data_IF_052653202722
#
_entry.id   IF_052653202722
#
_cell.length_a   1.000
_cell.length_b   1.000
_cell.length_c   1.000
_cell.angle_alpha   90.00
_cell.angle_beta   90.00
_cell.angle_gamma   90.00
#
_symmetry.space_group_name_H-M   'P 1'
#
loop_
_entity.id
_entity.type
_entity.pdbx_description
1 polymer ?
#
# COMPACT_ATOMS: atom_id res chain seq x y z
N UNK A 1 -11.02 -11.76 3.68
CA UNK A 1 -10.04 -11.58 4.63
C UNK A 1 -10.13 -13.13 5.11
N UNK A 2 -10.74 -13.67 6.34
CA UNK A 2 -10.97 -14.84 7.24
C UNK A 2 -10.54 -15.90 6.43
N UNK A 3 -11.23 -15.95 5.33
CA UNK A 3 -11.06 -17.38 4.73
C UNK A 3 -9.96 -17.73 3.73
N UNK A 4 -9.61 -16.40 3.28
CA UNK A 4 -7.95 -16.62 2.53
C UNK A 4 -6.48 -17.09 3.56
N UNK A 5 -6.77 -16.03 4.32
CA UNK A 5 -5.96 -16.60 5.48
C UNK A 5 -5.73 -18.43 6.17
N UNK A 6 -7.18 -18.33 6.32
CA UNK A 6 -7.33 -19.98 6.73
C UNK A 6 -6.47 -20.83 6.00
N UNK A 7 -7.17 -20.68 4.61
CA UNK A 7 -6.44 -21.86 3.37
C UNK A 7 -4.85 -21.47 3.39
N UNK A 8 -4.46 -20.29 3.40
CA UNK A 8 -3.14 -20.26 3.31
C UNK A 8 -2.38 -20.33 4.53
N UNK A 9 -2.85 -21.10 5.93
CA UNK A 9 -2.12 -21.63 7.01
C UNK A 9 -2.86 -22.97 6.70
N UNK A 10 -3.84 -23.63 6.25
CA UNK A 10 -3.93 -24.85 6.11
C UNK A 10 -2.26 -25.33 4.65
N UNK A 11 -2.32 -24.76 3.92
CA UNK A 11 -1.38 -25.08 2.45
C UNK A 11 -0.32 -24.68 2.95
N UNK A 12 0.70 -24.17 4.22
CA UNK A 12 1.69 -23.22 4.41
C UNK A 12 2.78 -24.11 3.65
N UNK A 13 3.19 -25.00 3.77
CA UNK A 13 4.09 -25.89 3.59
C UNK A 13 4.50 -25.65 1.87
N UNK A 14 3.18 -25.32 1.37
CA UNK A 14 2.91 -25.18 -0.39
C UNK A 14 3.10 -23.32 -1.01
N UNK A 15 3.25 -22.80 0.22
CA UNK A 15 3.42 -20.85 -0.44
C UNK A 15 5.00 -21.09 -0.46
N UNK A 16 5.42 -20.39 -1.53
CA UNK A 16 6.64 -19.76 -2.09
C UNK A 16 6.54 -18.18 -2.00
N UNK A 17 5.28 -17.40 -2.12
CA UNK A 17 5.42 -16.23 -1.83
C UNK A 17 4.07 -16.20 -1.04
N UNK A 18 4.72 -15.17 -0.54
CA UNK A 18 3.15 -14.03 -0.29
C UNK A 18 2.75 -12.34 -0.55
N UNK A 19 1.86 -11.82 -0.41
CA UNK A 19 1.69 -10.46 -0.82
C UNK A 19 0.23 -10.25 -0.78
N UNK A 20 0.20 -8.70 -1.42
CA UNK A 20 -0.99 -7.65 -2.03
C UNK A 20 -0.53 -6.96 -2.75
N UNK A 21 -1.31 -6.33 -2.82
CA UNK A 21 -1.08 -4.80 -4.25
C UNK A 21 -0.11 -4.32 -3.13
N UNK A 22 -0.58 -3.40 -2.37
CA UNK A 22 -0.34 -2.59 -2.04
C UNK A 22 0.13 -3.47 -0.09
N UNK A 23 1.61 -2.38 0.32
CA UNK A 23 2.51 -2.65 1.49
C UNK A 23 0.56 -3.02 2.72
N UNK A 24 -0.06 -1.87 2.70
CA UNK A 24 -0.93 -1.56 3.77
C UNK A 24 -1.54 -2.66 3.93
N UNK A 25 -2.18 -3.18 2.24
CA UNK A 25 -3.20 -4.06 2.64
C UNK A 25 -2.72 -5.57 3.00
N UNK A 26 -1.34 -5.78 2.70
CA UNK A 26 -0.91 -6.89 3.12
C UNK A 26 -0.61 -7.27 4.93
N UNK A 27 -0.27 -5.85 5.22
CA UNK A 27 -0.22 -5.18 6.98
C UNK A 27 -1.38 -5.48 7.09
N UNK A 28 -2.70 -5.02 6.83
CA UNK A 28 -4.05 -5.73 7.30
C UNK A 28 -4.20 -6.85 7.05
N UNK A 29 -3.77 -7.88 6.29
CA UNK A 29 -4.05 -9.41 6.09
C UNK A 29 -3.15 -9.44 7.61
N UNK A 30 -1.72 -9.70 7.59
CA UNK A 30 -0.69 -9.76 8.88
C UNK A 30 -1.45 -8.83 10.15
N UNK A 31 -2.21 -7.88 10.19
CA UNK A 31 -3.03 -7.40 11.81
C UNK A 31 -4.57 -8.38 11.53
N UNK A 32 -5.23 -8.54 10.89
CA UNK A 32 -6.04 -9.16 11.05
C UNK A 32 -5.44 -11.06 11.46
N UNK A 33 -4.53 -11.58 10.98
CA UNK A 33 -4.27 -12.52 11.86
C UNK A 33 -3.84 -13.15 13.13
N UNK A 34 -3.29 -11.52 13.46
CA UNK A 34 -3.01 -10.98 15.09
C UNK A 34 -4.60 -11.58 15.79
N UNK A 35 -5.56 -10.52 15.18
CA UNK A 35 -6.68 -10.61 15.92
C UNK A 35 -7.65 -12.07 16.05
N UNK A 36 -7.70 -12.45 15.17
CA UNK A 36 -8.06 -14.23 15.00
C UNK A 36 -7.46 -15.18 15.43
N UNK A 37 -6.28 -15.08 15.00
CA UNK A 37 -5.17 -16.64 14.92
C UNK A 37 -6.02 -17.79 15.96
N UNK A 38 -6.30 -17.56 17.29
CA UNK A 38 -7.36 -18.26 18.02
C UNK A 38 -8.05 -19.41 16.92
N UNK A 39 -9.43 -18.40 16.18
CA UNK A 39 -10.48 -18.73 15.61
C UNK A 39 -10.21 -19.44 14.49
N UNK A 40 -8.77 -19.07 14.11
CA UNK A 40 -8.28 -19.60 12.57
C UNK A 40 -7.48 -21.41 13.26
N UNK A 41 -7.02 -21.27 14.40
CA UNK A 41 -6.49 -22.91 14.72
C UNK A 41 -7.48 -23.74 15.18
N UNK A 42 -8.87 -23.21 15.93
CA UNK A 42 -9.84 -23.83 16.49
C UNK A 42 -10.51 -24.98 14.83
N UNK A 43 -10.64 -23.48 13.40
CA UNK A 43 -11.31 -24.24 12.44
C UNK A 43 -10.17 -25.40 11.98
N UNK A 44 -9.10 -24.82 11.66
CA UNK A 44 -7.72 -25.72 11.72
C UNK A 44 -8.20 -27.31 11.95
N UNK A 45 -8.20 -27.17 13.39
CA UNK A 45 -8.21 -28.27 14.59
C UNK A 45 -9.45 -29.17 14.68
N UNK A 46 -10.47 -28.34 13.82
CA UNK A 46 -12.10 -28.75 13.40
C UNK A 46 -12.24 -29.42 12.67
N UNK A 47 -11.82 -28.51 11.57
CA UNK A 47 -11.78 -29.22 10.14
C UNK A 47 -12.94 -28.22 9.72
N UNK A 48 -13.60 -27.26 10.29
CA UNK A 48 -15.47 -26.29 10.52
C UNK A 48 -14.47 -24.57 10.09
N UNK A 49 -15.07 -24.35 9.12
CA UNK A 49 -15.09 -23.15 9.01
C UNK A 49 -16.30 -22.13 10.18
N UNK A 50 -16.07 -21.04 10.70
CA UNK A 50 -17.05 -20.76 11.61
C UNK A 50 -18.07 -20.27 11.02
N UNK A 51 -19.17 -20.38 12.03
CA UNK A 51 -20.71 -20.17 11.74
C UNK A 51 -21.16 -18.67 11.02
N UNK A 52 -20.24 -17.91 11.71
CA UNK A 52 -20.42 -15.87 11.00
C UNK A 52 -19.46 -15.53 9.18
N UNK A 53 -18.90 -16.67 8.70
CA UNK A 53 -18.82 -17.31 7.35
C UNK A 53 -20.11 -17.38 6.82
N UNK A 54 -21.25 -16.42 6.75
CA UNK A 54 -22.18 -17.04 5.94
C UNK A 54 -22.26 -17.03 4.29
N UNK A 55 -21.38 -16.67 3.47
CA UNK A 55 -21.61 -16.95 2.23
C UNK A 55 -21.16 -18.27 1.91
N UNK A 56 -22.59 -19.11 1.15
CA UNK A 56 -22.07 -20.50 0.85
C UNK A 56 -21.40 -20.78 -0.60
N UNK A 57 -21.13 -20.00 -0.94
CA UNK A 57 -19.49 -20.33 -1.97
C UNK A 57 -18.36 -20.21 -1.40
N UNK A 58 -18.26 -19.06 -0.24
CA UNK A 58 -17.17 -19.25 0.29
C UNK A 58 -16.92 -20.29 1.35
N UNK A 59 -18.03 -21.00 1.96
CA UNK A 59 -17.89 -22.14 3.41
C UNK A 59 -17.81 -23.07 2.13
N UNK A 60 -18.37 -23.82 1.11
CA UNK A 60 -18.13 -24.53 0.24
C UNK A 60 -16.41 -24.97 -0.69
N UNK A 61 -15.76 -23.80 -0.72
CA UNK A 61 -14.47 -23.53 -1.35
C UNK A 61 -13.29 -23.87 0.15
N UNK A 62 -13.45 -23.49 1.30
CA UNK A 62 -12.84 -23.57 2.14
C UNK A 62 -12.95 -24.94 2.69
N UNK A 63 -14.16 -25.10 2.86
CA UNK A 63 -14.36 -26.76 2.82
C UNK A 63 -13.74 -27.28 2.41
N UNK A 64 -13.40 -27.49 1.12
CA UNK A 64 -12.73 -28.72 0.38
C UNK A 64 -11.02 -28.13 0.26
N UNK A 65 -10.63 -27.23 1.15
CA UNK A 65 -9.25 -27.17 1.57
C UNK A 65 -9.18 -27.49 3.26
N UNK A 66 -10.17 -26.92 3.91
CA UNK A 66 -9.72 -27.88 5.32
C UNK A 66 -9.61 -29.15 5.30
N UNK A 67 -10.87 -29.85 4.36
CA UNK A 67 -10.78 -31.09 4.60
C UNK A 67 -11.19 -31.72 5.90
N UNK A 68 -10.35 -32.48 6.14
CA UNK A 68 -10.60 -33.09 7.88
C UNK A 68 -10.21 -32.41 9.13
N UNK A 69 -10.13 -32.57 9.94
CA UNK A 69 -9.10 -32.20 11.57
C UNK A 69 -8.14 -32.15 11.23
N UNK A 70 -7.32 -31.57 11.40
CA UNK A 70 -6.10 -31.31 11.70
C UNK A 70 -5.33 -30.74 12.95
N UNK A 71 -5.57 -31.19 14.20
CA UNK A 71 -4.79 -30.74 15.16
C UNK A 71 -3.47 -30.51 15.51
N UNK A 72 -2.47 -31.17 14.92
CA UNK A 72 -1.56 -31.45 14.78
C UNK A 72 -0.84 -30.15 13.84
N UNK A 73 -1.59 -29.56 13.06
CA UNK A 73 -1.00 -28.60 12.07
C UNK A 73 -1.40 -27.30 13.09
N UNK A 74 -2.56 -27.55 13.71
CA UNK A 74 -3.34 -26.55 14.83
C UNK A 74 -2.04 -25.71 15.94
N UNK A 75 -1.57 -27.13 16.55
CA UNK A 75 -1.16 -26.88 17.78
C UNK A 75 0.41 -26.17 17.20
N UNK A 76 1.05 -26.59 15.72
CA UNK A 76 2.24 -25.70 14.92
C UNK A 76 2.05 -24.46 14.80
N UNK A 77 0.70 -24.07 14.20
CA UNK A 77 0.65 -23.01 13.87
C UNK A 77 0.41 -21.64 15.25
N UNK A 78 -0.30 -22.56 16.37
CA UNK A 78 -0.49 -21.86 17.61
C UNK A 78 0.46 -21.67 18.24
N UNK A 79 1.69 -22.34 17.99
CA UNK A 79 3.00 -22.23 18.87
C UNK A 79 3.03 -20.99 18.21
N UNK A 80 3.68 -20.72 17.16
CA UNK A 80 4.17 -19.01 16.61
C UNK A 80 3.75 -18.23 17.16
N UNK A 81 2.54 -18.25 17.17
CA UNK A 81 1.33 -17.29 17.11
C UNK A 81 1.40 -16.93 18.53
N UNK A 82 2.15 -17.82 19.25
CA UNK A 82 2.09 -17.61 20.95
C UNK A 82 3.47 -17.00 21.74
N UNK A 83 4.22 -16.97 20.11
CA UNK A 83 5.26 -16.24 20.83
C UNK A 83 5.03 -14.82 21.62
N UNK A 84 6.31 -13.82 22.21
CA UNK A 84 5.76 -13.11 22.65
C UNK A 84 6.56 -11.73 21.44
N UNK A 85 6.82 -12.13 20.61
CA UNK A 85 6.93 -11.40 19.43
C UNK A 85 6.82 -11.78 17.99
N UNK A 86 6.20 -11.01 17.15
CA UNK A 86 5.84 -11.54 15.69
C UNK A 86 6.83 -10.81 15.12
N UNK A 87 8.04 -10.55 15.43
CA UNK A 87 9.40 -10.97 14.12
C UNK A 87 9.49 -11.66 13.72
N UNK A 88 9.70 -12.07 12.29
CA UNK A 88 9.55 -12.99 11.47
C UNK A 88 8.38 -13.90 11.22
N UNK A 89 7.34 -14.19 11.99
CA UNK A 89 6.21 -14.18 11.92
C UNK A 89 5.90 -14.80 10.15
N UNK A 90 5.79 -13.98 9.63
CA UNK A 90 5.70 -14.52 7.72
C UNK A 90 6.50 -15.80 7.35
N UNK A 91 7.59 -15.72 8.12
CA UNK A 91 8.53 -16.86 7.95
C UNK A 91 8.40 -17.80 8.64
N UNK A 92 8.32 -17.83 9.65
CA UNK A 92 7.35 -18.68 10.85
C UNK A 92 6.48 -19.79 10.44
N UNK A 93 5.11 -18.65 9.96
CA UNK A 93 4.15 -19.26 9.50
C UNK A 93 4.23 -19.99 8.07
N UNK A 94 5.09 -19.43 7.29
CA UNK A 94 5.18 -19.53 5.49
C UNK A 94 6.64 -20.32 5.53
N UNK A 95 7.37 -21.09 6.02
CA UNK A 95 8.78 -21.48 6.01
C UNK A 95 9.60 -21.53 4.88
N UNK A 96 8.59 -21.68 3.40
CA UNK A 96 9.09 -21.82 2.16
C UNK A 96 9.36 -20.55 1.84
N UNK A 97 8.44 -19.26 2.14
CA UNK A 97 8.19 -18.34 1.60
C UNK A 97 10.06 -17.85 0.92
N UNK A 98 9.46 -17.13 -0.58
CA UNK A 98 11.11 -16.69 -1.32
C UNK A 98 10.99 -15.09 -0.72
N UNK A 99 10.37 -14.15 -0.96
CA UNK A 99 9.82 -12.97 -0.77
C UNK A 99 8.73 -12.65 -0.83
N UNK A 100 8.21 -11.26 -0.42
CA UNK A 100 6.86 -10.38 -0.35
C UNK A 100 6.56 -9.56 -0.96
N UNK A 101 5.66 -9.98 -1.80
CA UNK A 101 5.31 -9.25 -3.43
C UNK A 101 4.28 -8.29 -3.20
N UNK A 102 4.52 -6.63 -3.21
CA UNK A 102 3.96 -5.60 -2.38
C UNK A 102 4.75 -4.46 -2.90
N UNK A 103 3.52 -3.50 -3.72
CA UNK A 103 4.58 -2.32 -3.83
C UNK A 103 4.68 -1.61 -2.84
N UNK A 104 5.62 -1.12 -2.64
CA UNK A 104 6.68 0.10 -1.56
C UNK A 104 7.18 0.62 -2.13
N UNK A 105 6.91 1.54 -3.08
CA UNK A 105 7.29 2.76 -3.76
C UNK A 105 6.39 4.30 -3.24
N UNK A 106 6.56 4.99 -3.75
CA UNK A 106 5.94 6.05 -3.48
C UNK A 106 5.32 6.43 -1.49
N UNK A 107 4.27 6.32 -1.28
CA UNK A 107 3.51 6.54 -0.07
C UNK A 107 3.79 5.51 0.61
N UNK A 108 3.39 4.15 0.16
CA UNK A 108 3.95 2.88 0.40
C UNK A 108 5.19 2.42 1.04
N UNK A 109 6.17 3.46 0.53
CA UNK A 109 7.68 3.05 1.33
C UNK A 109 7.63 3.43 2.85
N UNK A 110 6.59 3.91 3.23
CA UNK A 110 6.44 4.35 4.84
C UNK A 110 6.12 3.29 5.71
N UNK A 111 5.71 1.99 4.99
CA UNK A 111 5.33 0.67 5.49
C UNK A 111 6.86 -0.50 5.52
N UNK A 112 7.76 -0.09 5.29
CA UNK A 112 9.06 -0.65 5.00
C UNK A 112 9.71 -1.32 6.28
N UNK A 113 9.53 -0.65 7.06
CA UNK A 113 10.17 -1.02 8.17
C UNK A 113 9.29 -1.89 8.74
N UNK A 114 7.72 -1.96 9.15
CA UNK A 114 6.82 -2.86 9.43
C UNK A 114 7.39 -3.91 8.59
N UNK A 115 7.30 -3.66 7.91
CA UNK A 115 7.34 -5.18 6.79
C UNK A 115 8.82 -5.64 6.55
N UNK A 116 9.57 -5.34 7.28
CA UNK A 116 10.82 -5.77 7.50
C UNK A 116 10.51 -6.76 8.61
N UNK A 117 10.17 -6.06 10.08
CA UNK A 117 9.64 -6.36 10.92
C UNK A 117 8.88 -8.11 11.50
N UNK A 118 7.54 -8.24 10.55
CA UNK A 118 7.11 -9.25 10.11
C UNK A 118 8.16 -10.31 9.38
N UNK A 119 8.45 -9.95 8.55
CA UNK A 119 8.98 -10.67 7.06
C UNK A 119 10.17 -11.39 7.90
N UNK A 120 11.23 -10.46 9.02
CA UNK A 120 12.39 -11.39 9.24
C UNK A 120 13.58 -11.27 8.04
N UNK A 121 13.31 -10.39 6.87
CA UNK A 121 14.25 -10.18 6.52
C UNK A 121 14.20 -10.88 5.10
N UNK A 122 12.48 -10.78 4.72
CA UNK A 122 12.68 -11.52 3.00
C UNK A 122 12.60 -10.47 2.58
N UNK A 123 12.87 -10.89 1.46
CA UNK A 123 13.24 -9.61 0.04
C UNK A 123 11.70 -8.99 -0.43
N UNK A 124 11.83 -7.41 -0.24
CA UNK A 124 10.11 -7.19 -1.00
C UNK A 124 10.44 -6.90 -2.25
N UNK A 125 9.51 -7.20 -2.86
CA UNK A 125 9.50 -7.33 -4.42
C UNK A 125 7.98 -6.48 -4.71
N UNK A 126 9.15 -5.36 -5.26
CA UNK A 126 7.39 -4.21 -6.39
C UNK A 126 7.58 -4.29 -7.84
N UNK A 127 6.53 -5.05 -8.12
CA UNK A 127 6.97 -5.37 -9.27
C UNK A 127 6.46 -4.63 -10.41
N UNK A 128 5.29 -4.14 -10.45
CA UNK A 128 4.71 -3.00 -11.10
C UNK A 128 4.12 -1.97 -11.27
N UNK A 129 3.73 -1.29 -12.13
CA UNK A 129 3.23 0.15 -11.91
C UNK A 129 2.06 0.88 -12.44
N UNK A 130 1.10 0.80 -12.41
CA UNK A 130 -0.04 0.63 -13.32
C UNK A 130 -1.27 1.75 -12.10
N UNK A 131 -2.26 2.56 -12.84
CA UNK A 131 -3.15 3.41 -12.75
C UNK A 131 -4.72 2.55 -12.90
N UNK A 132 -5.65 3.40 -12.98
CA UNK A 132 -7.00 2.98 -13.71
C UNK A 132 -6.79 3.08 -14.61
N UNK A 133 -6.41 4.21 -15.48
CA UNK A 133 -5.64 4.84 -16.85
C UNK A 133 -5.31 4.04 -17.34
N UNK A 134 -3.74 3.28 -17.05
CA UNK A 134 -3.20 2.56 -18.18
C UNK A 134 -2.34 1.79 -16.96
N UNK A 135 -2.01 0.46 -17.62
CA UNK A 135 -0.74 -0.32 -17.15
C UNK A 135 1.22 0.74 -17.67
N UNK A 136 1.34 0.75 -16.73
CA UNK A 136 2.83 1.54 -17.30
C UNK A 136 4.23 0.95 -17.97
N UNK A 137 4.43 0.31 -16.49
CA UNK A 137 5.57 -0.97 -16.86
C UNK A 137 5.57 -1.29 -15.31
N UNK A 138 7.06 -2.30 -15.46
CA UNK A 138 7.45 -3.56 -14.62
C UNK A 138 9.16 -2.90 -14.15
N UNK A 139 9.34 -3.49 -13.24
CA UNK A 139 10.85 -3.92 -12.41
C UNK A 139 11.03 -4.44 -12.83
N UNK A 140 12.25 -4.38 -13.72
CA UNK A 140 13.01 -5.31 -14.35
C UNK A 140 13.92 -5.85 -13.43
N UNK A 141 14.13 -5.38 -12.53
CA UNK A 141 14.93 -5.61 -10.95
C UNK A 141 14.28 -6.23 -9.95
N UNK A 142 13.39 -7.06 -9.85
CA UNK A 142 12.66 -7.11 -8.78
C UNK A 142 13.40 -7.52 -7.57
N UNK A 143 14.69 -8.07 -7.46
CA UNK A 143 15.08 -8.10 -6.22
C UNK A 143 16.23 -6.76 -5.84
N UNK A 144 16.00 -5.91 -6.28
CA UNK A 144 16.42 -4.37 -5.78
C UNK A 144 15.86 -4.09 -5.01
N UNK A 145 16.87 -3.58 -3.75
CA UNK A 145 16.05 -2.55 -2.99
C UNK A 145 15.03 -2.07 -2.85
N UNK A 146 14.30 -1.96 -1.65
CA UNK A 146 13.11 -1.11 -2.22
C UNK A 146 13.31 0.40 -2.33
N UNK A 147 14.17 1.01 -1.64
CA UNK A 147 14.49 2.26 -2.25
C UNK A 147 14.85 2.39 -3.80
N UNK A 148 15.57 1.23 -3.91
CA UNK A 148 15.74 1.58 -5.90
C UNK A 148 15.05 0.83 -6.76
N UNK A 149 13.71 0.52 -6.54
CA UNK A 149 13.18 0.69 -7.43
C UNK A 149 13.05 1.11 -8.19
N UNK A 150 13.20 0.11 -9.62
CA UNK A 150 13.15 1.60 -10.93
C UNK A 150 12.54 0.79 -11.93
N UNK A 151 11.31 1.59 -12.73
CA UNK A 151 10.40 0.65 -13.15
C UNK A 151 10.64 1.01 -15.02
N UNK A 152 10.07 0.18 -15.60
CA UNK A 152 10.71 -0.03 -16.93
C UNK A 152 9.57 -0.26 -17.99
N UNK A 153 9.12 1.52 -18.46
CA UNK A 153 7.81 0.92 -19.17
C UNK A 153 7.96 0.11 -20.89
N UNK A 154 6.62 -0.58 -20.36
CA UNK A 154 6.98 -1.54 -21.90
C UNK A 154 5.95 -1.46 -22.77
N UNK A 155 4.32 0.04 -22.82
CA UNK A 155 3.63 -0.42 -23.81
C UNK A 155 3.08 1.13 -24.19
N UNK A 156 2.98 1.22 -25.47
CA UNK A 156 2.28 3.14 -26.10
C UNK A 156 3.01 4.29 -25.82
N UNK A 157 2.71 4.82 -26.37
CA UNK A 157 2.43 6.45 -26.86
C UNK A 157 2.72 7.15 -25.45
N UNK A 158 3.63 7.37 -24.79
CA UNK A 158 3.41 7.75 -23.60
C UNK A 158 4.56 9.22 -23.44
N UNK A 159 3.98 10.32 -23.29
CA UNK A 159 5.05 11.68 -23.63
C UNK A 159 5.12 12.29 -22.03
N UNK A 160 5.94 12.72 -21.49
CA UNK A 160 6.51 13.12 -20.68
C UNK A 160 6.77 14.95 -20.43
N UNK A 161 5.93 15.76 -19.52
CA UNK A 161 6.34 17.21 -19.61
C UNK A 161 7.41 17.24 -18.73
N UNK A 162 8.01 18.53 -18.99
CA UNK A 162 9.10 18.75 -18.30
C UNK A 162 8.84 20.23 -17.34
N UNK A 163 9.21 20.03 -15.73
CA UNK A 163 9.05 20.87 -15.06
C UNK A 163 10.18 21.68 -15.54
N UNK A 164 10.13 22.60 -15.70
CA UNK A 164 10.89 24.56 -15.20
C UNK A 164 9.73 25.43 -15.20
N UNK A 165 9.90 26.31 -14.60
CA UNK A 165 8.97 27.41 -13.82
C UNK A 165 7.89 28.77 -14.61
N UNK A 166 8.09 28.28 -15.72
CA UNK A 166 7.41 29.46 -17.14
C UNK A 166 6.29 28.96 -17.60
N UNK A 167 5.47 29.05 -16.98
CA UNK A 167 3.63 28.65 -17.53
C UNK A 167 3.30 28.76 -18.92
N UNK A 168 4.15 29.42 -19.37
CA UNK A 168 3.44 29.96 -20.98
C UNK A 168 3.67 28.82 -22.72
N UNK A 169 4.85 27.53 -21.57
CA UNK A 169 4.94 26.63 -23.37
C UNK A 169 5.06 25.32 -22.59
N UNK A 170 3.82 24.49 -22.42
CA UNK A 170 4.31 23.31 -21.73
C UNK A 170 4.56 21.96 -22.98
N UNK A 171 5.55 22.32 -23.05
CA UNK A 171 6.89 21.05 -23.99
C UNK A 171 6.68 20.01 -24.02
N UNK A 172 5.98 19.00 -24.16
CA UNK A 172 5.90 17.42 -24.01
C UNK A 172 7.03 16.96 -25.10
N UNK A 173 8.28 16.04 -24.45
CA UNK A 173 8.98 15.15 -24.72
C UNK A 173 8.45 13.91 -24.88
N UNK A 174 8.94 13.35 -25.85
CA UNK A 174 8.66 11.75 -26.13
C UNK A 174 9.34 10.97 -25.01
N UNK A 175 8.67 9.76 -25.18
CA UNK A 175 9.60 8.35 -23.71
C UNK A 175 11.17 8.28 -24.12
N UNK A 176 11.32 8.39 -25.71
CA UNK A 176 12.62 8.43 -26.00
C UNK A 176 13.65 9.46 -25.51
N UNK A 177 12.97 10.64 -25.36
CA UNK A 177 14.33 11.44 -25.45
C UNK A 177 14.09 12.20 -24.03
N UNK A 178 13.52 11.68 -22.70
CA UNK A 178 13.84 12.75 -21.42
C UNK A 178 15.25 12.07 -21.14
N UNK A 179 15.89 13.02 -20.13
CA UNK A 179 17.25 13.09 -19.89
C UNK A 179 17.54 12.65 -18.26
N UNK A 180 18.23 12.02 -18.48
CA UNK A 180 18.87 11.29 -17.07
C UNK A 180 18.62 12.57 -15.89
N UNK A 181 18.19 11.97 -14.75
CA UNK A 181 18.41 12.76 -13.76
C UNK A 181 17.46 14.18 -13.63
N UNK A 182 16.33 14.03 -14.38
CA UNK A 182 15.16 15.06 -14.49
C UNK A 182 13.92 14.03 -14.45
N UNK A 183 13.20 15.35 -13.66
CA UNK A 183 12.07 14.70 -12.95
C UNK A 183 10.73 15.36 -14.66
N UNK A 184 9.74 14.93 -14.49
CA UNK A 184 8.77 14.23 -15.59
C UNK A 184 7.13 14.40 -14.68
N UNK A 185 6.47 15.12 -15.17
CA UNK A 185 5.23 14.62 -15.25
C UNK A 185 4.36 13.94 -15.94
N UNK A 186 3.98 12.34 -16.21
CA UNK A 186 3.34 11.80 -16.55
C UNK A 186 2.11 11.62 -17.53
N UNK A 187 2.33 11.69 -18.69
CA UNK A 187 1.41 12.30 -19.97
C UNK A 187 1.07 10.72 -20.93
N UNK A 188 -0.33 10.26 -20.70
CA UNK A 188 -0.46 9.22 -21.49
C UNK A 188 -2.00 9.66 -22.59
N UNK A 189 -1.54 9.05 -23.59
CA UNK A 189 -2.67 8.59 -24.72
C UNK A 189 -3.22 7.04 -24.70
N UNK A 190 -4.40 6.82 -24.41
CA UNK A 190 -4.79 5.52 -24.28
C UNK A 190 -6.08 5.10 -25.05
N UNK A 191 -6.05 4.08 -25.62
CA UNK A 191 -6.89 3.50 -26.72
C UNK A 191 -8.41 3.83 -26.49
N UNK A 192 -8.40 3.66 -24.79
CA UNK A 192 -9.82 3.75 -24.21
C UNK A 192 -10.30 5.75 -24.50
N UNK A 193 -9.52 6.40 -25.13
CA UNK A 193 -9.57 7.60 -25.72
C UNK A 193 -9.47 8.82 -24.63
N UNK A 194 -8.29 8.55 -23.46
CA UNK A 194 -7.44 9.68 -23.13
C UNK A 194 -6.69 10.38 -23.95
N UNK A 195 -6.46 11.53 -24.19
CA UNK A 195 -5.43 12.21 -24.78
C UNK A 195 -4.81 13.03 -24.47
N UNK A 196 -3.27 13.06 -24.57
CA UNK A 196 -2.69 13.75 -23.66
C UNK A 196 -3.14 13.93 -22.36
N UNK A 197 -3.38 12.99 -21.84
CA UNK A 197 -4.25 12.92 -20.37
C UNK A 197 -3.38 13.16 -19.14
N UNK A 198 -2.91 14.07 -18.53
CA UNK A 198 -2.05 14.25 -17.15
C UNK A 198 -2.27 13.36 -16.03
N UNK A 199 -1.68 12.48 -16.16
CA UNK A 199 -1.96 11.45 -14.61
C UNK A 199 -1.57 12.01 -13.20
N UNK A 200 -0.73 12.87 -13.24
CA UNK A 200 -0.57 13.81 -11.98
C UNK A 200 0.86 13.22 -11.56
N UNK A 201 1.31 11.98 -11.77
CA UNK A 201 2.34 11.03 -11.29
C UNK A 201 3.44 11.90 -11.55
N UNK A 202 4.96 12.16 -10.65
CA UNK A 202 6.32 12.48 -10.75
C UNK A 202 6.86 11.46 -10.58
N UNK A 203 7.64 11.26 -12.02
CA UNK A 203 8.59 10.22 -12.40
C UNK A 203 10.17 11.30 -12.15
N UNK A 204 11.36 10.54 -11.57
CA UNK A 204 12.69 11.22 -12.05
C UNK A 204 13.30 9.57 -13.28
N UNK A 205 13.67 10.18 -13.90
CA UNK A 205 14.83 9.53 -14.86
C UNK A 205 15.76 8.98 -14.30
N UNK A 206 15.85 7.76 -13.97
CA UNK A 206 16.88 7.01 -13.46
C UNK A 206 18.43 6.27 -14.01
N UNK A 207 17.83 5.45 -15.31
CA UNK A 207 18.34 5.28 -16.07
C UNK A 207 17.78 4.47 -17.65
N UNK A 208 18.76 3.61 -18.19
CA UNK A 208 17.70 3.26 -19.66
C UNK A 208 18.18 1.74 -19.45
N UNK A 209 16.94 1.11 -19.82
CA UNK A 209 17.18 -0.71 -20.41
C UNK A 209 17.31 -0.78 -22.24
N UNK A 210 18.25 -0.96 -22.53
CA UNK A 210 18.51 -0.52 -24.22
C UNK A 210 17.65 0.84 -24.52
N UNK A 211 16.97 1.60 -24.97
CA UNK A 211 16.75 2.58 -25.44
C UNK A 211 15.18 2.95 -24.34
N UNK A 212 14.84 2.28 -23.40
CA UNK A 212 13.41 2.23 -22.81
C UNK A 212 14.20 3.16 -21.84
N UNK A 213 13.15 4.12 -21.13
CA UNK A 213 13.77 4.60 -20.25
C UNK A 213 13.13 3.89 -18.83
N UNK A 214 13.97 4.17 -17.83
CA UNK A 214 13.67 3.83 -16.46
C UNK A 214 13.46 4.57 -15.38
N UNK A 215 12.28 4.62 -14.23
CA UNK A 215 11.82 5.55 -13.80
C UNK A 215 12.02 5.44 -12.44
N UNK A 216 12.19 6.11 -11.65
CA UNK A 216 11.75 6.42 -9.68
C UNK A 216 10.37 7.19 -10.12
N UNK A 217 9.38 6.32 -9.16
CA UNK A 217 8.86 7.00 -8.69
C UNK A 217 8.97 8.35 -7.20
N UNK A 218 8.31 9.13 -7.21
CA UNK A 218 8.86 10.10 -6.35
C UNK A 218 7.38 10.80 -5.78
N UNK A 219 6.44 11.27 -6.46
CA UNK A 219 5.09 11.49 -5.91
C UNK A 219 3.86 11.35 -6.84
N UNK A 220 2.85 11.41 -5.90
CA UNK A 220 1.71 11.80 -6.97
C UNK A 220 1.54 13.57 -6.85
N UNK A 221 1.13 14.17 -7.32
CA UNK A 221 1.12 15.74 -7.15
C UNK A 221 -0.33 16.06 -6.47
N UNK A 222 0.20 16.67 -5.69
CA UNK A 222 -1.37 17.48 -4.46
C UNK A 222 -1.49 16.70 -3.47
N UNK A 223 -1.37 15.38 -3.60
CA UNK A 223 -1.36 14.39 -2.03
C UNK A 223 -0.48 14.52 -0.54
N UNK A 224 -1.16 15.46 -0.12
CA UNK A 224 -0.51 15.20 1.47
C UNK A 224 -0.89 14.06 2.68
N UNK A 225 -1.79 13.74 2.12
CA UNK A 225 -2.22 12.26 3.36
C UNK A 225 -2.11 11.00 2.41
N UNK A 226 -1.88 9.73 2.95
CA UNK A 226 -2.38 8.65 2.40
C UNK A 226 -1.91 7.47 3.19
N UNK A 227 -2.80 6.61 3.69
CA UNK A 227 -2.65 5.60 4.81
C UNK A 227 -2.54 4.45 3.64
N UNK A 228 -3.70 4.10 2.97
CA UNK A 228 -3.69 3.45 1.55
C UNK A 228 -3.63 3.14 0.41
N UNK A 229 -5.20 3.25 -0.08
CA UNK A 229 -5.60 3.90 -1.57
C UNK A 229 -6.41 5.17 -1.80
N UNK A 230 -6.18 6.05 -0.28
CA UNK A 230 -6.89 7.18 -0.14
C UNK A 230 -5.47 8.29 -0.66
N UNK A 231 -5.97 9.13 -1.02
CA UNK A 231 -4.85 10.61 -1.67
C UNK A 231 -5.67 11.98 -1.38
N UNK A 232 -5.65 12.23 -0.21
CA UNK A 232 -5.97 13.16 0.68
C UNK A 232 -5.09 14.56 -0.28
N UNK A 233 -5.98 15.68 -0.29
CA UNK A 233 -5.14 17.10 -0.74
C UNK A 233 -4.98 18.06 0.11
N UNK A 234 -4.41 19.14 -0.28
CA UNK A 234 -4.42 20.39 0.84
C UNK A 234 -5.68 20.88 0.96
N UNK A 235 -6.52 20.59 -0.20
CA UNK A 235 -8.20 21.33 0.05
C UNK A 235 -8.91 20.79 0.49
N UNK A 236 -8.48 19.11 0.47
CA UNK A 236 -9.73 18.13 0.97
C UNK A 236 -9.77 18.65 2.32
N UNK A 237 -8.11 18.62 2.95
CA UNK A 237 -7.51 18.76 4.11
C UNK A 237 -8.16 19.98 5.03
N UNK A 238 -8.44 21.29 3.93
CA UNK A 238 -8.77 22.80 4.43
C UNK A 238 -10.33 22.46 4.75
N UNK A 239 -11.04 22.00 3.91
CA UNK A 239 -12.24 22.03 3.69
C UNK A 239 -12.79 20.76 5.10
N UNK A 240 -12.41 20.28 5.60
CA UNK A 240 -12.25 19.26 6.52
C UNK A 240 -12.08 19.55 8.05
N UNK A 241 -10.89 20.60 7.93
CA UNK A 241 -10.78 21.23 8.82
C UNK A 241 -12.04 22.63 9.38
N UNK A 242 -12.32 22.92 8.39
CA UNK A 242 -12.85 24.85 7.86
C UNK A 242 -14.49 23.82 8.42
N UNK A 243 -14.93 22.69 8.22
CA UNK A 243 -15.95 22.28 8.77
C UNK A 243 -16.00 21.99 10.40
N UNK A 244 -15.34 21.31 9.97
CA UNK A 244 -14.77 21.25 11.86
C UNK A 244 -14.67 22.69 12.89
N UNK A 245 -13.97 23.41 12.39
CA UNK A 245 -14.41 24.79 12.64
C UNK A 245 -15.50 25.54 13.29
N UNK A 246 -16.82 25.10 12.52
CA UNK A 246 -17.95 25.25 13.28
C UNK A 246 -18.70 24.27 14.12
N UNK A 247 -18.05 23.77 14.55
CA UNK A 247 -18.35 22.96 15.77
C UNK A 247 -17.82 23.27 16.95
N UNK A 248 -16.13 24.53 16.93
CA UNK A 248 -15.52 25.02 17.85
C UNK A 248 -16.40 26.28 18.30
N UNK A 249 -16.77 26.95 17.61
CA UNK A 249 -16.60 28.41 17.70
C UNK A 249 -18.20 28.98 18.30
N UNK A 250 -19.51 27.98 18.06
CA UNK A 250 -19.90 27.92 19.57
C UNK A 250 -19.71 27.26 20.92
N UNK A 251 -18.89 26.84 20.82
CA UNK A 251 -17.70 26.24 22.47
C UNK A 251 -16.80 27.37 22.70
N UNK A 252 -16.96 28.42 21.68
CA UNK A 252 -16.06 29.59 22.42
C UNK A 252 -14.50 29.89 22.13
N UNK A 253 -14.37 27.86 21.19
CA UNK A 253 -12.95 27.94 20.51
C UNK A 253 -12.41 28.54 19.47
N UNK A 254 -11.53 29.24 19.16
CA UNK A 254 -10.56 29.69 18.12
C UNK A 254 -9.60 28.75 17.89
N UNK A 255 -9.77 27.64 16.43
CA UNK A 255 -8.49 27.23 15.72
C UNK A 255 -7.68 28.20 15.22
N UNK A 256 -6.43 28.23 16.00
CA UNK A 256 -5.27 29.44 15.30
C UNK A 256 -4.62 28.92 14.03
N UNK A 257 -3.95 27.51 14.36
CA UNK A 257 -2.80 26.67 13.25
C UNK A 257 -3.45 25.24 13.24
N UNK A 258 -3.40 24.41 12.28
CA UNK A 258 -2.95 22.87 12.00
C UNK A 258 -2.06 22.47 11.18
N UNK A 259 -2.06 21.21 11.71
CA UNK A 259 -1.24 20.48 10.59
C UNK A 259 -1.47 19.04 10.87
N UNK A 260 -0.70 18.38 9.27
CA UNK A 260 -1.57 17.14 9.77
C UNK A 260 -0.07 15.32 9.34
N UNK A 261 -0.43 14.43 10.19
CA UNK A 261 0.36 13.44 9.07
C UNK A 261 -0.08 11.93 9.36
N UNK A 262 0.02 11.31 8.67
CA UNK A 262 0.11 10.15 8.54
C UNK A 262 0.32 8.79 9.33
N UNK A 263 -0.13 8.32 10.29
CA UNK A 263 0.13 7.36 11.30
C UNK A 263 0.25 6.20 10.86
N UNK A 264 1.23 5.72 10.69
CA UNK A 264 1.41 4.13 10.49
C UNK A 264 2.01 2.87 11.59
N UNK A 265 2.02 3.51 13.29
CA UNK A 265 2.53 3.23 14.14
C UNK A 265 1.32 2.16 15.01
N UNK A 266 0.16 2.19 14.19
CA UNK A 266 -0.76 1.44 14.32
C UNK A 266 -1.35 0.42 12.83
N UNK A 267 -1.86 -0.56 12.67
CA UNK A 267 -2.88 -1.22 11.75
C UNK A 267 -4.30 -1.36 11.65
N UNK A 268 -4.93 -0.85 11.23
CA UNK A 268 -4.41 0.46 10.16
C UNK A 268 -4.23 1.61 10.56
N UNK A 269 -3.57 1.77 9.58
CA UNK A 269 -2.68 3.68 10.00
C UNK A 269 -4.48 4.81 9.71
N UNK A 270 -4.00 5.70 10.54
CA UNK A 270 -4.98 6.54 10.45
C UNK A 270 -4.30 8.22 10.29
N UNK A 271 -4.93 9.09 9.83
CA UNK A 271 -4.85 10.72 10.26
C UNK A 271 -4.54 11.02 11.16
N UNK A 272 -3.59 12.07 11.85
CA UNK A 272 -3.66 12.41 12.82
C UNK A 272 -3.26 14.14 12.27
N UNK A 273 -4.06 14.84 13.26
CA UNK A 273 -4.56 16.12 13.09
C UNK A 273 -4.08 17.40 13.98
N UNK A 274 -3.15 17.79 13.96
CA UNK A 274 -1.99 18.81 15.42
C UNK A 274 -3.23 20.21 15.53
N UNK A 275 -3.44 20.11 16.28
CA UNK A 275 -4.34 21.59 16.56
C UNK A 275 -4.26 22.69 17.66
N UNK A 276 -3.87 24.01 17.52
CA UNK A 276 -3.28 24.83 18.35
C UNK A 276 -4.64 25.44 18.29
N UNK A 277 -5.11 25.62 19.44
CA UNK A 277 -6.65 25.78 19.72
C UNK A 277 -6.41 27.39 20.92
N UNK A 278 -7.16 28.40 20.78
CA UNK A 278 -7.18 29.35 21.82
C UNK A 278 -8.62 29.50 22.33
N UNK A 279 -8.50 29.81 23.27
CA UNK A 279 -10.36 30.23 24.16
C UNK A 279 -10.62 31.43 24.18
N UNK A 280 -11.77 32.20 23.23
CA UNK A 280 -12.17 33.40 22.90
C UNK A 280 -12.55 33.97 24.40
N UNK A 281 -11.53 34.78 24.37
CA UNK A 281 -11.71 35.63 25.79
C UNK A 281 -13.24 36.67 25.27
N UNK A 282 -14.31 36.31 26.32
CA UNK A 282 -15.32 37.28 26.07
C UNK A 282 -14.65 39.13 26.71
N UNK A 283 -14.85 39.54 25.90
CA UNK A 283 -14.87 41.10 26.37
C UNK A 283 -15.94 41.45 26.97
N UNK A 284 -15.94 41.21 28.33
CA UNK A 284 -16.61 41.96 29.22
C UNK A 284 -16.86 43.43 29.21
#
# INVERSE_FOLDING_TARGET
MYCQLLCGLVQRDQVLRVGAVFASAFLRAVKFLEDYWKELCSNISSGHVSDWITEPSCRNAVSLILGKPNPDLADLVEHEFATKSWEGIIKKLWPRTKYIEVIVTGSMAQYIPTLEFYSGGLPLISTMYASSECYFGINLKPLSKPHDVVLSNGVSDQNCVLKEDEIDKLETVDLVDVKLGHYYELVVTTFTGLYRYRVGDILMVTGFHNNAPQFRFMHRRNVVLSVDTDKTNEEDLLNAVTQAKLLLEPLGFLLIEYTSYADTSSIPGHYVLFWEVRVKETMM
#
